data_IF_367506692636
#
_entry.id   IF_367506692636
#
_cell.length_a   1.000
_cell.length_b   1.000
_cell.length_c   1.000
_cell.angle_alpha   90.00
_cell.angle_beta   90.00
_cell.angle_gamma   90.00
#
_symmetry.space_group_name_H-M   'P 1'
#
loop_
_entity.id
_entity.type
_entity.pdbx_description
1 polymer ?
#
# COMPACT_ATOMS: atom_id res chain seq x y z
N UNK A 1 16.45 -27.09 -10.15
CA UNK A 1 15.62 -26.09 -9.94
C UNK A 1 15.99 -25.13 -9.58
N UNK A 2 16.67 -24.16 -9.94
CA UNK A 2 17.03 -22.87 -9.44
C UNK A 2 16.88 -22.09 -9.04
N UNK A 3 17.33 -22.19 -7.38
CA UNK A 3 17.09 -21.63 -6.48
C UNK A 3 17.17 -20.03 -6.70
N UNK A 4 15.67 -19.44 -6.38
CA UNK A 4 15.77 -17.49 -6.86
C UNK A 4 16.19 -17.30 -5.54
N UNK A 5 16.86 -16.57 -5.63
CA UNK A 5 17.50 -15.63 -4.64
C UNK A 5 16.45 -15.10 -3.70
N UNK A 6 16.15 -15.33 -2.17
CA UNK A 6 14.84 -14.34 -1.90
C UNK A 6 15.70 -13.44 -0.58
N UNK A 7 15.91 -12.54 -1.33
CA UNK A 7 16.81 -11.52 -0.26
C UNK A 7 15.61 -10.41 0.60
N UNK A 8 14.56 -9.98 -0.38
CA UNK A 8 14.03 -9.47 0.47
C UNK A 8 12.51 -10.42 1.06
N UNK A 9 12.61 -11.86 0.70
CA UNK A 9 11.40 -12.11 1.07
C UNK A 9 11.24 -11.95 3.22
N UNK A 10 12.33 -11.53 3.99
CA UNK A 10 11.68 -10.62 5.24
C UNK A 10 10.74 -9.58 5.01
N UNK A 11 10.99 -8.88 4.05
CA UNK A 11 10.69 -7.53 3.53
C UNK A 11 8.52 -7.89 3.47
N UNK A 12 8.54 -8.77 2.91
CA UNK A 12 7.29 -9.43 2.57
C UNK A 12 5.85 -10.13 3.88
N UNK A 13 6.91 -10.28 4.58
CA UNK A 13 6.19 -11.15 5.85
C UNK A 13 5.73 -10.32 7.14
N UNK A 14 4.96 -10.47 7.58
CA UNK A 14 4.47 -9.24 8.49
C UNK A 14 5.07 -9.66 9.47
N UNK A 15 5.48 -10.80 10.33
CA UNK A 15 6.15 -11.67 11.56
C UNK A 15 7.34 -11.55 11.01
N UNK A 16 8.29 -11.45 10.00
CA UNK A 16 9.39 -11.15 9.38
C UNK A 16 9.65 -9.60 9.88
N UNK A 17 9.31 -8.78 9.18
CA UNK A 17 9.39 -7.42 9.42
C UNK A 17 9.03 -6.71 10.43
N UNK A 18 8.02 -7.34 11.36
CA UNK A 18 7.50 -6.94 12.67
C UNK A 18 8.59 -7.43 13.60
N UNK A 19 9.82 -8.21 13.34
CA UNK A 19 11.01 -8.47 14.06
C UNK A 19 12.42 -7.72 13.87
N UNK A 20 12.09 -6.85 12.55
CA UNK A 20 13.60 -6.43 12.07
C UNK A 20 13.35 -4.77 11.89
N UNK A 21 12.02 -4.15 11.79
CA UNK A 21 11.73 -3.07 11.25
C UNK A 21 10.77 -2.50 12.40
N UNK A 22 11.40 -1.08 13.18
CA UNK A 22 10.72 -0.42 14.25
C UNK A 22 9.73 0.02 13.83
N UNK A 23 8.72 -0.26 14.84
CA UNK A 23 7.66 0.31 14.99
C UNK A 23 7.01 1.50 15.27
N UNK A 24 6.78 2.36 14.71
CA UNK A 24 6.63 3.67 15.09
C UNK A 24 5.41 3.99 15.14
N UNK A 25 5.08 5.22 16.01
CA UNK A 25 3.50 5.29 16.46
C UNK A 25 3.55 7.15 15.61
N UNK A 26 2.15 6.54 14.98
CA UNK A 26 1.86 7.29 14.11
C UNK A 26 0.69 8.25 14.64
N UNK A 27 0.79 9.90 14.21
CA UNK A 27 -0.60 10.31 14.27
C UNK A 27 -1.46 11.22 13.20
N UNK A 28 -1.20 10.30 12.01
CA UNK A 28 -2.18 9.80 11.09
C UNK A 28 -2.06 8.83 10.35
N UNK A 29 -3.00 8.32 9.79
CA UNK A 29 -2.93 6.95 8.87
C UNK A 29 -1.63 6.36 8.71
N UNK A 30 -1.76 4.68 8.86
CA UNK A 30 -0.61 4.18 8.58
C UNK A 30 -0.66 3.83 6.90
N UNK A 31 -0.24 3.73 6.09
CA UNK A 31 -0.20 3.92 4.49
C UNK A 31 1.05 2.83 4.00
N UNK A 32 0.78 2.37 3.12
CA UNK A 32 1.54 1.41 1.97
C UNK A 32 1.34 1.59 0.91
N UNK A 33 2.76 2.43 -0.12
CA UNK A 33 3.26 2.42 -1.15
C UNK A 33 3.47 1.34 -1.90
N UNK A 34 3.00 0.98 -3.26
CA UNK A 34 3.11 -0.19 -3.58
C UNK A 34 3.94 0.30 -4.91
N UNK A 35 4.69 0.08 -5.19
CA UNK A 35 6.09 0.10 -5.99
C UNK A 35 6.23 -0.59 -7.02
N UNK A 36 5.60 -0.82 -8.27
CA UNK A 36 5.83 -2.04 -9.15
C UNK A 36 7.47 -2.53 -9.67
N UNK A 37 7.21 -3.66 -9.85
CA UNK A 37 8.74 -4.28 -9.89
C UNK A 37 8.74 -4.98 -11.49
N UNK A 38 9.20 -4.19 -12.32
CA UNK A 38 9.90 -4.92 -13.27
C UNK A 38 11.15 -5.35 -13.85
N UNK A 39 10.97 -6.83 -14.26
CA UNK A 39 12.02 -7.51 -15.08
C UNK A 39 11.75 -7.25 -16.18
N UNK A 40 13.16 -7.06 -17.10
CA UNK A 40 13.07 -7.43 -18.94
C UNK A 40 11.68 -6.48 -19.28
N UNK A 41 11.20 -5.54 -18.75
CA UNK A 41 10.14 -4.94 -18.61
C UNK A 41 8.54 -5.48 -18.70
N UNK A 42 8.51 -6.70 -18.03
CA UNK A 42 7.36 -7.11 -17.63
C UNK A 42 7.41 -7.50 -16.64
N UNK A 43 6.29 -7.05 -15.61
CA UNK A 43 6.29 -7.02 -14.46
C UNK A 43 5.91 -8.27 -13.45
N UNK A 44 6.72 -8.37 -12.63
CA UNK A 44 7.52 -9.39 -11.78
C UNK A 44 6.22 -10.27 -11.54
N UNK A 45 6.04 -11.30 -12.09
CA UNK A 45 4.47 -12.35 -11.26
C UNK A 45 5.06 -12.61 -10.06
N UNK A 46 5.99 -13.07 -9.29
CA UNK A 46 6.44 -13.18 -8.32
C UNK A 46 6.47 -12.53 -7.43
N UNK A 47 6.67 -11.49 -7.59
CA UNK A 47 7.39 -10.06 -6.69
C UNK A 47 6.86 -8.97 -7.57
N UNK A 48 5.49 -8.82 -7.22
CA UNK A 48 5.17 -7.46 -8.64
C UNK A 48 5.37 -6.15 -8.02
N UNK A 49 5.69 -5.82 -6.31
CA UNK A 49 6.04 -4.46 -5.84
C UNK A 49 6.91 -4.84 -5.18
N UNK A 50 7.71 -3.75 -4.83
CA UNK A 50 8.19 -3.05 -3.58
C UNK A 50 7.33 -2.47 -2.22
N UNK A 51 7.87 -2.12 -1.36
CA UNK A 51 6.51 -1.63 -0.44
C UNK A 51 7.52 -0.64 0.29
N UNK A 52 6.60 0.48 0.14
CA UNK A 52 7.27 1.05 1.66
C UNK A 52 6.27 1.46 2.15
N UNK A 53 6.40 1.50 3.75
CA UNK A 53 5.34 1.19 5.09
C UNK A 53 5.77 2.22 6.05
N UNK A 54 4.88 2.95 6.58
CA UNK A 54 4.61 4.11 7.72
C UNK A 54 3.70 4.72 8.00
N UNK A 55 3.96 5.89 8.60
CA UNK A 55 2.81 7.20 8.95
C UNK A 55 2.54 8.12 7.74
N UNK A 56 1.49 8.32 7.08
CA UNK A 56 1.07 9.30 6.20
C UNK A 56 1.84 10.10 6.24
N UNK A 57 1.52 11.06 7.43
CA UNK A 57 2.58 12.24 7.91
C UNK A 57 4.09 12.57 7.28
N UNK A 58 4.84 11.33 7.11
CA UNK A 58 6.46 11.02 7.54
C UNK A 58 6.62 10.68 5.59
N UNK A 59 5.79 9.65 5.31
CA UNK A 59 5.97 9.01 4.25
C UNK A 59 5.46 9.92 3.12
N UNK A 60 4.71 10.97 2.96
CA UNK A 60 3.90 11.89 2.06
C UNK A 60 4.52 13.32 2.75
N UNK A 61 5.21 13.47 3.65
CA UNK A 61 5.90 14.70 4.05
C UNK A 61 6.72 15.58 2.61
N UNK A 62 7.17 14.73 1.83
CA UNK A 62 8.16 15.91 0.65
C UNK A 62 7.79 15.90 -0.22
N UNK A 63 6.00 16.06 -0.30
CA UNK A 63 5.13 16.44 -1.56
C UNK A 63 5.36 18.06 -1.19
N UNK A 64 5.79 18.83 -2.75
CA UNK A 64 5.64 20.08 -2.32
C UNK A 64 3.95 20.64 -2.87
N UNK A 65 3.07 19.82 -3.30
CA UNK A 65 1.75 20.20 -3.96
C UNK A 65 1.09 19.11 -3.76
N UNK A 66 0.25 18.73 -2.87
CA UNK A 66 0.03 17.39 -2.37
C UNK A 66 -1.79 17.55 -2.85
N UNK A 67 -1.95 16.54 -3.97
CA UNK A 67 -3.73 16.99 -5.01
C UNK A 67 -4.27 16.19 -3.25
N UNK A 68 -6.12 16.66 -3.40
CA UNK A 68 -6.81 16.60 -2.40
C UNK A 68 -6.81 15.40 -1.99
N UNK A 69 -6.48 14.63 -3.00
CA UNK A 69 -6.89 13.07 -2.51
C UNK A 69 -5.90 12.36 -1.45
N UNK A 70 -4.41 13.06 -1.42
CA UNK A 70 -3.86 12.65 0.03
C UNK A 70 -4.50 13.14 1.18
N UNK A 71 -5.19 14.05 1.97
CA UNK A 71 -6.01 14.67 2.68
C UNK A 71 -6.15 13.63 3.43
N UNK A 72 -6.89 12.86 2.52
CA UNK A 72 -7.89 11.26 2.94
C UNK A 72 -6.39 10.55 3.25
N UNK A 73 -5.94 10.20 2.75
CA UNK A 73 -4.81 9.31 2.97
C UNK A 73 -4.81 9.66 4.58
N UNK A 74 -4.20 11.00 4.93
CA UNK A 74 -4.26 10.73 6.30
C UNK A 74 -4.89 10.79 7.58
N UNK A 75 -6.41 10.21 6.74
CA UNK A 75 -7.56 9.92 7.97
C UNK A 75 -8.36 8.80 7.38
N UNK A 76 -8.29 8.56 6.46
CA UNK A 76 -9.29 7.64 6.21
C UNK A 76 -8.63 5.77 5.16
N UNK A 77 -9.68 4.90 5.65
CA UNK A 77 -8.62 4.02 4.70
C UNK A 77 -9.49 4.02 2.77
N UNK A 78 -8.08 4.61 2.46
CA UNK A 78 -8.35 4.58 0.77
C UNK A 78 -7.61 4.07 -0.07
N UNK A 79 -7.54 3.96 -1.43
CA UNK A 79 -6.41 3.83 -2.02
C UNK A 79 -6.45 4.28 -3.37
N UNK A 80 -5.09 5.26 -3.73
CA UNK A 80 -5.11 6.50 -4.32
C UNK A 80 -4.16 6.14 -5.31
N UNK A 81 -4.08 6.74 -6.80
CA UNK A 81 -2.77 6.37 -7.73
C UNK A 81 -2.34 7.73 -7.76
N UNK A 82 -0.89 7.61 -7.66
CA UNK A 82 -0.33 9.02 -7.16
C UNK A 82 0.96 8.75 -8.57
N UNK A 83 1.41 9.54 -9.16
CA UNK A 83 2.94 10.09 -9.85
C UNK A 83 3.64 9.46 -8.54
N UNK A 84 5.16 8.98 -8.71
CA UNK A 84 5.69 8.64 -7.81
C UNK A 84 7.03 10.12 -7.52
N UNK A 85 7.19 11.20 -8.62
CA UNK A 85 7.57 12.30 -8.93
C UNK A 85 6.69 13.23 -8.12
N UNK A 86 5.82 13.11 -7.61
CA UNK A 86 4.19 13.55 -7.44
C UNK A 86 5.07 13.50 -5.60
N UNK A 87 4.77 12.10 -5.30
CA UNK A 87 5.19 11.77 -3.84
C UNK A 87 6.81 12.67 -3.74
N UNK A 88 7.90 12.18 -4.64
CA UNK A 88 9.10 12.39 -4.08
C UNK A 88 9.84 13.40 -5.10
N UNK A 89 9.68 14.93 -5.00
CA UNK A 89 10.09 15.17 -5.97
C UNK A 89 11.82 15.63 -6.39
N UNK A 90 12.25 14.51 -5.90
CA UNK A 90 13.89 14.33 -6.39
C UNK A 90 13.89 13.24 -7.31
N UNK A 91 13.15 12.64 -7.35
CA UNK A 91 12.68 10.89 -8.07
C UNK A 91 12.33 11.59 -9.23
N UNK A 92 13.24 10.82 -10.74
CA UNK A 92 13.28 11.39 -12.41
C UNK A 92 12.26 10.45 -12.77
N UNK A 93 12.01 9.30 -12.20
CA UNK A 93 10.73 8.19 -12.69
C UNK A 93 9.33 8.82 -12.23
N UNK A 94 8.52 9.08 -13.06
CA UNK A 94 6.88 8.91 -12.79
C UNK A 94 6.61 8.00 -13.36
N UNK A 95 6.77 7.04 -13.04
CA UNK A 95 5.65 5.82 -12.41
C UNK A 95 4.54 5.73 -11.34
N UNK A 96 3.43 5.29 -11.84
CA UNK A 96 2.09 5.46 -11.37
C UNK A 96 2.80 4.47 -10.19
N UNK A 97 2.12 5.10 -8.49
CA UNK A 97 2.59 3.93 -7.69
C UNK A 97 1.05 3.76 -7.21
N UNK A 98 0.32 2.87 -6.40
CA UNK A 98 -0.62 2.66 -5.58
C UNK A 98 -0.03 2.99 -3.99
N UNK A 99 -0.84 4.36 -3.69
CA UNK A 99 -0.74 4.39 -2.20
C UNK A 99 -2.02 3.99 -1.37
N UNK A 100 -2.43 3.24 -0.37
CA UNK A 100 -3.34 2.31 0.46
C UNK A 100 -2.73 3.39 2.13
N UNK A 101 -4.06 3.81 2.69
CA UNK A 101 -4.04 3.86 3.82
C UNK A 101 -4.79 3.13 4.91
N UNK A 102 -4.96 3.08 5.75
CA UNK A 102 -5.57 2.07 6.73
C UNK A 102 -5.28 2.86 8.29
N UNK A 103 -6.32 2.37 9.21
CA UNK A 103 -6.39 3.56 10.33
C UNK A 103 -6.31 2.44 11.89
N UNK A 104 -6.36 1.39 11.29
CA UNK A 104 -5.98 0.44 13.17
C UNK A 104 -4.62 0.34 12.95
N UNK A 105 -4.16 0.53 14.36
CA UNK A 105 -2.65 0.34 14.50
C UNK A 105 -2.01 -1.05 13.83
N UNK A 106 -1.15 -1.22 13.12
CA UNK A 106 -0.23 -2.37 12.25
C UNK A 106 -1.02 -2.42 11.08
N UNK A 107 -2.26 -1.67 10.61
CA UNK A 107 -2.61 -2.57 9.52
C UNK A 107 -2.00 -2.52 8.50
N UNK A 108 -1.39 -2.18 8.08
CA UNK A 108 -0.33 -1.56 6.47
C UNK A 108 0.68 -2.81 6.13
N UNK A 109 0.26 -4.04 6.88
CA UNK A 109 1.07 -5.42 6.46
C UNK A 109 -0.37 -5.91 5.85
N UNK A 110 -1.61 -5.98 5.79
CA UNK A 110 -2.44 -6.82 5.20
C UNK A 110 -3.43 -5.75 3.71
N UNK A 111 -2.64 -4.74 3.67
CA UNK A 111 -3.08 -4.11 2.22
C UNK A 111 -2.87 -4.93 1.15
N UNK A 112 -3.95 -4.88 0.21
CA UNK A 112 -3.50 -5.19 -1.08
C UNK A 112 -3.66 -4.75 -1.65
N UNK A 113 -2.89 -4.01 -3.00
CA UNK A 113 -3.07 -3.17 -3.93
C UNK A 113 -4.31 -3.40 -4.56
N UNK A 114 -5.23 -2.83 -5.02
CA UNK A 114 -6.49 -2.75 -5.63
C UNK A 114 -7.25 -3.97 -5.56
N UNK A 115 -7.67 -4.41 -4.14
CA UNK A 115 -8.67 -5.34 -4.13
C UNK A 115 -10.21 -4.37 -3.71
N UNK A 116 -10.33 -4.26 -5.08
CA UNK A 116 -12.01 -3.49 -4.83
C UNK A 116 -12.63 -4.72 -4.38
N UNK A 117 -13.40 -4.14 -2.78
CA UNK A 117 -13.89 -5.05 -1.79
C UNK A 117 -15.24 -4.72 -2.60
N UNK A 118 -15.37 -5.22 -3.80
CA UNK A 118 -16.31 -5.00 -4.69
C UNK A 118 -17.04 -7.00 -4.33
N UNK A 119 -16.67 -7.90 -3.67
CA UNK A 119 -16.64 -8.76 -3.54
C UNK A 119 -17.19 -8.95 -1.77
N UNK A 120 -16.95 -7.89 -0.90
CA UNK A 120 -17.18 -7.91 0.46
C UNK A 120 -18.36 -7.23 -0.04
N UNK A 121 -19.05 -6.26 -0.38
CA UNK A 121 -20.31 -5.40 -0.57
C UNK A 121 -20.69 -6.25 -1.18
N UNK A 122 -20.83 -6.89 -2.02
CA UNK A 122 -21.95 -8.18 -2.22
C UNK A 122 -22.43 -9.14 -1.81
N UNK A 123 -21.25 -9.88 -1.02
CA UNK A 123 -21.44 -10.50 -0.10
C UNK A 123 -22.59 -10.25 1.46
N UNK A 124 -22.14 -9.14 1.73
CA UNK A 124 -23.25 -8.17 2.72
C UNK A 124 -24.56 -8.09 2.07
N UNK A 125 -24.69 -7.18 1.14
CA UNK A 125 -26.12 -7.01 0.37
C UNK A 125 -26.84 -8.31 0.11
N UNK A 126 -26.31 -9.46 -0.51
CA UNK A 126 -26.65 -10.56 -0.30
C UNK A 126 -27.32 -11.11 0.93
N UNK A 127 -26.47 -10.91 1.55
CA UNK A 127 -26.98 -11.23 3.21
C UNK A 127 -28.14 -10.66 3.48
N UNK A 128 -28.35 -9.39 3.26
CA UNK A 128 -29.54 -8.37 4.08
C UNK A 128 -30.60 -8.58 3.53
N UNK A 129 -30.69 -9.04 1.92
CA UNK A 129 -31.56 -9.12 0.85
C UNK A 129 -32.40 -10.71 1.34
N UNK A 130 -31.09 -11.58 1.92
CA UNK A 130 -32.17 -13.15 2.30
C UNK A 130 -32.98 -12.98 4.05
N UNK A 131 -32.21 -12.07 4.29
CA UNK A 131 -32.85 -11.65 5.93
C UNK A 131 -33.80 -10.71 5.67
N UNK A 132 -34.32 -10.52 4.70
CA UNK A 132 -35.71 -9.71 4.22
C UNK A 132 -36.40 -10.73 3.08
N UNK A 133 -36.54 -11.75 2.93
CA UNK A 133 -37.18 -13.10 2.50
C UNK A 133 -37.53 -13.81 3.14
#
# INVERSE_FOLDING_TARGET
MTGMPQFDRFCDMEESVQAIAPVESCESSCITIFEPQYFGGLRSPQRPYLFLRGCASRLLSAMESPPREVDFLHRAAICVSLPLSQIYPKVYTNEVVEVCSCVTNGCNFRVAPNSSSSLQIILSAIALILLML
#
